data_IF_977798675601
#
_entry.id   IF_977798675601
#
_cell.length_a   1.000
_cell.length_b   1.000
_cell.length_c   1.000
_cell.angle_alpha   90.00
_cell.angle_beta   90.00
_cell.angle_gamma   90.00
#
_symmetry.space_group_name_H-M   'P 1'
#
loop_
_entity.id
_entity.type
_entity.pdbx_description
1 polymer ?
#
# COMPACT_ATOMS: atom_id res chain seq x y z
N UNK A 1 -12.64 18.06 -21.33
CA UNK A 1 -12.67 19.60 -20.77
C UNK A 1 -11.03 19.33 -19.99
N UNK A 2 -9.92 19.98 -21.48
CA UNK A 2 -8.37 19.79 -21.51
C UNK A 2 -8.04 21.25 -21.54
N UNK A 3 -8.81 21.90 -20.47
CA UNK A 3 -8.63 23.41 -20.12
C UNK A 3 -7.94 23.76 -18.88
N UNK A 4 -7.92 23.19 -17.95
CA UNK A 4 -7.72 22.92 -16.76
C UNK A 4 -6.29 23.23 -16.47
N UNK A 5 -5.42 22.12 -16.64
CA UNK A 5 -3.71 22.15 -16.19
C UNK A 5 -3.02 23.01 -16.97
N UNK A 6 -3.63 24.02 -17.98
CA UNK A 6 -2.12 24.70 -18.38
C UNK A 6 -2.71 26.27 -17.90
N UNK A 7 -3.48 26.32 -17.71
CA UNK A 7 -4.22 27.89 -17.66
C UNK A 7 -4.10 28.11 -16.02
N UNK A 8 -4.38 27.62 -15.69
CA UNK A 8 -4.44 27.85 -14.06
C UNK A 8 -3.19 28.73 -13.08
N UNK A 9 -1.87 28.22 -13.73
CA UNK A 9 -0.74 28.56 -13.09
C UNK A 9 -0.90 30.50 -13.43
N UNK A 10 -2.02 30.81 -14.97
CA UNK A 10 -1.09 32.04 -15.47
C UNK A 10 -2.73 32.79 -14.52
N UNK A 11 -3.46 32.24 -14.54
CA UNK A 11 -4.79 32.85 -13.90
C UNK A 11 -5.13 32.59 -12.22
N UNK A 12 -4.25 32.53 -11.86
CA UNK A 12 -4.12 32.29 -10.33
C UNK A 12 -2.63 33.54 -10.15
N UNK A 13 -2.04 33.78 -11.11
CA UNK A 13 -1.23 35.18 -11.24
C UNK A 13 -1.60 36.22 -11.53
N UNK A 14 -2.52 36.24 -11.97
CA UNK A 14 -3.70 37.50 -12.67
C UNK A 14 -4.13 38.06 -11.39
N UNK A 15 -5.00 37.00 -10.85
CA UNK A 15 -6.83 37.15 -10.38
C UNK A 15 -6.77 37.05 -8.93
N UNK A 16 -5.53 36.21 -8.43
CA UNK A 16 -5.15 35.61 -6.87
C UNK A 16 -5.75 34.54 -6.36
N UNK A 17 -6.35 34.65 -4.95
CA UNK A 17 -7.13 32.97 -4.90
C UNK A 17 -8.04 32.62 -5.61
N UNK A 18 -7.95 31.80 -6.32
CA UNK A 18 -8.46 31.17 -7.71
C UNK A 18 -10.00 30.77 -7.15
N UNK A 19 -11.06 31.12 -5.91
CA UNK A 19 -11.76 30.97 -5.69
C UNK A 19 -13.90 31.36 -6.63
N UNK A 20 -12.78 32.61 -7.02
CA UNK A 20 -14.21 33.13 -7.62
C UNK A 20 -13.78 33.06 -9.42
N UNK A 21 -12.60 32.78 -9.58
CA UNK A 21 -12.10 32.92 -11.11
C UNK A 21 -12.51 31.47 -11.88
N UNK A 22 -12.83 30.41 -11.28
CA UNK A 22 -13.24 28.91 -11.71
C UNK A 22 -14.64 29.27 -12.03
N UNK A 23 -14.42 29.03 -13.77
CA UNK A 23 -15.41 28.19 -13.68
C UNK A 23 -16.20 26.99 -13.63
N UNK A 24 -15.60 26.29 -12.99
CA UNK A 24 -15.51 24.80 -13.26
C UNK A 24 -17.16 25.22 -12.03
N UNK A 25 -17.04 25.25 -11.35
CA UNK A 25 -18.76 24.99 -10.06
C UNK A 25 -19.71 25.70 -11.04
N UNK A 26 -19.59 26.57 -11.89
CA UNK A 26 -20.92 26.87 -12.72
C UNK A 26 -20.92 26.16 -13.87
N UNK A 27 -19.94 25.48 -14.70
CA UNK A 27 -19.96 24.73 -15.75
C UNK A 27 -21.06 23.22 -15.20
N UNK A 28 -19.74 22.77 -13.82
CA UNK A 28 -20.72 21.64 -13.34
C UNK A 28 -22.17 21.75 -13.03
N UNK A 29 -22.47 22.89 -12.34
CA UNK A 29 -23.96 22.61 -12.15
C UNK A 29 -25.14 22.99 -13.62
N UNK A 30 -24.17 23.79 -14.47
CA UNK A 30 -24.88 23.64 -15.78
C UNK A 30 -25.48 22.64 -16.27
N UNK A 31 -24.15 21.72 -16.05
CA UNK A 31 -24.26 20.49 -16.91
C UNK A 31 -25.12 19.42 -15.67
N UNK A 32 -25.55 19.55 -14.70
CA UNK A 32 -26.51 19.12 -13.53
C UNK A 32 -28.04 19.20 -14.50
N UNK A 33 -28.36 20.78 -14.10
CA UNK A 33 -29.66 21.20 -14.89
C UNK A 33 -29.72 20.74 -16.10
N UNK A 34 -28.52 20.33 -17.10
CA UNK A 34 -28.94 20.00 -18.00
C UNK A 34 -29.23 18.46 -18.66
N UNK A 35 -29.11 17.69 -17.50
CA UNK A 35 -29.25 16.38 -16.98
C UNK A 35 -31.05 16.41 -16.27
N UNK A 36 -31.49 17.27 -15.76
CA UNK A 36 -32.78 17.12 -15.57
C UNK A 36 -33.68 17.87 -16.46
N UNK A 37 -33.38 18.39 -18.14
CA UNK A 37 -33.66 17.97 -18.83
C UNK A 37 -34.36 17.09 -19.87
N UNK A 38 -36.10 16.87 -18.84
CA UNK A 38 -36.53 15.71 -19.64
C UNK A 38 -37.38 15.60 -20.92
N UNK A 39 -37.91 16.72 -20.27
CA UNK A 39 -39.02 17.07 -21.57
C UNK A 39 -38.65 18.23 -22.51
N UNK A 40 -37.72 18.32 -23.58
CA UNK A 40 -37.50 19.69 -24.36
C UNK A 40 -38.34 20.54 -24.69
N UNK A 41 -39.61 20.18 -24.79
CA UNK A 41 -41.09 21.11 -25.21
C UNK A 41 -41.27 22.60 -23.97
N UNK A 42 -40.89 21.85 -22.51
CA UNK A 42 -40.88 22.71 -21.52
C UNK A 42 -39.72 22.56 -20.76
N UNK A 43 -38.47 23.41 -21.21
CA UNK A 43 -37.28 22.82 -20.23
C UNK A 43 -37.22 23.30 -18.78
N UNK A 44 -37.80 24.50 -18.64
CA UNK A 44 -37.89 25.13 -17.26
C UNK A 44 -38.95 24.78 -16.72
N UNK A 45 -39.96 24.02 -16.66
CA UNK A 45 -40.85 23.19 -16.05
C UNK A 45 -40.18 21.71 -16.06
N UNK A 46 -39.64 21.19 -16.76
CA UNK A 46 -38.85 19.66 -16.49
C UNK A 46 -37.85 19.80 -15.36
N UNK A 47 -37.01 20.97 -15.32
CA UNK A 47 -35.82 21.29 -14.35
C UNK A 47 -36.71 21.18 -13.15
N UNK A 48 -37.16 22.26 -13.02
CA UNK A 48 -37.94 22.19 -11.27
C UNK A 48 -38.83 21.24 -10.82
N UNK A 49 -39.19 20.36 -11.67
CA UNK A 49 -39.91 18.88 -11.40
C UNK A 49 -38.79 18.08 -11.06
N UNK A 50 -37.72 17.83 -11.36
CA UNK A 50 -36.54 17.15 -11.25
C UNK A 50 -35.67 17.62 -9.95
N UNK A 51 -35.78 19.09 -10.04
CA UNK A 51 -35.27 19.49 -8.42
C UNK A 51 -36.20 19.14 -7.84
N UNK A 52 -37.32 19.50 -7.72
CA UNK A 52 -38.01 19.17 -6.43
C UNK A 52 -38.33 17.51 -5.99
N UNK A 53 -38.36 16.60 -7.24
CA UNK A 53 -37.72 15.29 -6.58
C UNK A 53 -36.66 15.10 -6.33
N UNK A 54 -35.90 15.60 -6.69
CA UNK A 54 -34.31 15.24 -6.05
C UNK A 54 -33.96 15.81 -4.95
N UNK A 55 -34.38 16.86 -4.01
CA UNK A 55 -34.56 17.61 -2.86
C UNK A 55 -35.33 16.91 -1.90
N UNK A 56 -36.68 16.14 -2.55
CA UNK A 56 -37.32 15.45 -1.72
C UNK A 56 -36.55 14.03 -1.28
N UNK A 57 -36.30 13.20 -2.44
CA UNK A 57 -35.43 12.29 -1.85
C UNK A 57 -34.11 12.62 -1.11
N UNK A 58 -33.09 13.31 -1.35
CA UNK A 58 -32.41 13.98 -0.47
C UNK A 58 -32.44 14.00 1.32
N UNK A 59 -33.59 15.20 0.97
CA UNK A 59 -34.30 14.94 2.21
C UNK A 59 -34.65 13.80 3.05
N UNK A 60 -35.55 12.65 2.13
CA UNK A 60 -35.58 11.70 2.94
C UNK A 60 -34.76 10.43 3.21
N UNK A 61 -33.66 10.62 2.61
CA UNK A 61 -32.06 10.29 2.45
C UNK A 61 -31.58 10.64 4.01
N UNK A 62 -31.87 11.19 4.52
CA UNK A 62 -31.52 11.60 5.70
C UNK A 62 -31.67 10.97 6.95
N UNK A 63 -33.09 10.54 6.37
CA UNK A 63 -33.62 9.91 7.87
C UNK A 63 -34.14 8.19 7.49
N UNK A 64 -33.22 7.89 6.36
CA UNK A 64 -33.23 6.39 5.94
C UNK A 64 -31.91 5.74 6.64
N UNK A 65 -32.49 4.91 7.52
CA UNK A 65 -31.28 3.87 8.26
C UNK A 65 -31.35 2.15 7.69
N UNK A 66 -29.74 1.97 7.44
CA UNK A 66 -29.84 0.85 6.98
C UNK A 66 -29.55 0.45 5.45
N UNK A 67 -29.58 1.48 4.45
CA UNK A 67 -29.91 1.54 2.88
C UNK A 67 -28.66 2.35 2.83
N UNK A 68 -27.99 1.99 1.58
CA UNK A 68 -26.97 3.17 0.85
C UNK A 68 -27.73 4.75 0.31
N UNK A 69 -27.57 5.29 0.69
CA UNK A 69 -27.70 7.05 0.48
C UNK A 69 -26.83 7.66 0.20
N UNK A 70 -26.76 8.96 -0.85
CA UNK A 70 -25.74 9.94 -1.11
C UNK A 70 -25.03 9.92 0.17
N UNK A 71 -25.79 10.32 1.56
CA UNK A 71 -24.99 10.75 2.73
C UNK A 71 -23.69 9.49 3.01
N UNK A 72 -23.94 8.47 3.08
CA UNK A 72 -23.67 7.38 3.80
C UNK A 72 -22.51 6.52 3.17
N UNK A 73 -22.94 6.57 1.77
CA UNK A 73 -21.97 5.92 1.03
C UNK A 73 -20.75 6.21 0.91
N UNK A 74 -19.50 5.19 0.77
CA UNK A 74 -18.11 5.72 0.96
C UNK A 74 -18.41 6.19 -0.33
N UNK A 75 -16.74 6.83 0.30
CA UNK A 75 -16.38 7.79 -0.84
C UNK A 75 -15.73 7.25 -2.00
N UNK A 76 -15.48 7.52 -3.20
CA UNK A 76 -15.04 7.10 -4.46
C UNK A 76 -13.59 6.65 -4.40
N UNK A 77 -13.46 7.70 -3.91
CA UNK A 77 -11.49 6.84 -3.26
C UNK A 77 -11.68 6.30 -1.99
N UNK A 78 -12.39 5.83 -1.02
CA UNK A 78 -12.10 5.17 -0.10
C UNK A 78 -11.19 3.97 -0.42
N UNK A 79 -9.84 4.29 -0.15
CA UNK A 79 -8.68 3.30 0.33
C UNK A 79 -8.78 2.19 1.34
N UNK A 80 -9.75 2.60 2.16
CA UNK A 80 -9.94 1.83 3.24
C UNK A 80 -10.40 0.36 2.78
N UNK A 81 -9.06 -0.55 3.28
CA UNK A 81 -9.96 -2.20 2.91
C UNK A 81 -10.05 -2.39 4.26
N UNK A 82 -11.58 -3.28 4.04
CA UNK A 82 -11.47 -4.12 5.72
C UNK A 82 -10.22 -4.78 6.17
N UNK A 83 -10.00 -4.34 7.35
CA UNK A 83 -8.67 -5.01 7.85
C UNK A 83 -8.68 -6.09 7.92
N UNK A 84 -9.48 -7.24 7.85
CA UNK A 84 -9.58 -9.11 7.56
C UNK A 84 -8.25 -9.04 6.39
N UNK A 85 -8.06 -8.29 5.09
CA UNK A 85 -7.44 -8.31 3.77
C UNK A 85 -5.62 -7.34 4.36
N UNK A 86 -5.69 -7.33 4.94
CA UNK A 86 -4.00 -7.30 5.63
C UNK A 86 -2.99 -8.43 5.03
N UNK A 87 -2.56 -8.71 3.85
CA UNK A 87 -2.05 -9.48 3.17
C UNK A 87 -0.27 -9.27 3.62
N UNK A 88 0.09 -9.88 5.05
CA UNK A 88 1.31 -9.31 5.78
C UNK A 88 1.95 -9.93 6.83
N UNK A 89 3.35 -11.07 7.33
CA UNK A 89 3.39 -10.34 8.67
C UNK A 89 4.29 -9.35 8.65
N UNK A 90 4.74 -8.55 7.93
CA UNK A 90 5.36 -7.87 8.14
C UNK A 90 4.77 -6.15 7.38
N UNK A 91 5.23 -4.98 8.41
CA UNK A 91 4.93 -4.26 8.25
C UNK A 91 5.18 -3.56 6.75
N UNK A 92 5.62 -3.23 6.33
CA UNK A 92 6.50 -3.12 4.71
C UNK A 92 5.41 -3.61 3.75
N UNK A 93 4.78 -4.74 4.06
CA UNK A 93 3.81 -5.38 3.33
C UNK A 93 2.32 -4.91 3.82
N UNK A 94 2.38 -4.15 4.99
CA UNK A 94 0.29 -3.89 4.95
C UNK A 94 0.26 -2.48 4.49
N UNK A 95 0.90 -1.98 3.57
CA UNK A 95 0.40 -1.13 2.86
C UNK A 95 -1.08 -1.32 2.16
N UNK A 96 -2.47 -0.46 2.34
CA UNK A 96 -3.52 -0.61 2.11
C UNK A 96 -3.71 0.15 0.28
N UNK A 97 -3.18 -0.25 -0.55
CA UNK A 97 -3.23 0.12 -1.61
C UNK A 97 -4.64 -0.60 -2.54
N UNK A 98 -5.52 0.57 -3.11
CA UNK A 98 -6.08 -0.56 -4.37
C UNK A 98 -6.04 -0.05 -5.61
N UNK A 99 -5.42 -1.30 -6.13
CA UNK A 99 -4.81 -1.28 -7.19
C UNK A 99 -6.30 -0.75 -8.38
N UNK A 100 -5.69 0.01 -8.85
CA UNK A 100 -6.69 0.46 -10.20
C UNK A 100 -6.36 0.22 -11.77
N UNK A 101 -7.38 -0.57 -11.99
CA UNK A 101 -7.04 -0.92 -13.84
C UNK A 101 -6.78 -2.49 -14.12
N UNK A 102 -6.24 -3.02 -14.98
CA UNK A 102 -6.25 -4.16 -15.50
C UNK A 102 -4.49 -4.65 -14.81
N UNK A 103 -4.95 -5.52 -13.96
CA UNK A 103 -3.67 -6.69 -13.70
C UNK A 103 -2.71 -7.06 -14.51
N UNK A 104 -0.88 -6.64 -14.75
CA UNK A 104 -0.82 -8.30 -16.11
C UNK A 104 0.80 -8.54 -15.07
N UNK A 105 0.31 -9.74 -14.73
CA UNK A 105 1.15 -10.61 -14.33
C UNK A 105 2.36 -10.57 -15.16
N UNK A 106 3.88 -10.22 -14.37
CA UNK A 106 5.41 -10.07 -14.54
C UNK A 106 6.01 -10.75 -13.90
N UNK A 107 6.66 -11.65 -14.45
CA UNK A 107 7.67 -12.47 -13.97
C UNK A 107 9.25 -11.33 -13.52
N UNK A 108 9.43 -10.86 -12.79
CA UNK A 108 10.78 -10.45 -12.04
C UNK A 108 11.87 -11.27 -12.55
N UNK A 109 12.88 -10.07 -13.27
CA UNK A 109 14.48 -11.14 -13.50
C UNK A 109 15.09 -11.36 -12.33
N UNK A 110 15.96 -11.65 -12.39
CA UNK A 110 16.93 -12.19 -11.39
C UNK A 110 17.57 -11.16 -10.96
N UNK A 111 17.97 -10.09 -11.90
CA UNK A 111 18.57 -9.20 -11.22
C UNK A 111 17.73 -7.69 -10.66
N UNK A 112 16.29 -7.86 -11.52
CA UNK A 112 14.98 -7.19 -10.45
C UNK A 112 14.52 -7.52 -8.96
N UNK A 113 14.28 -9.01 -8.74
CA UNK A 113 14.59 -9.95 -7.63
C UNK A 113 15.83 -9.14 -7.15
N UNK A 114 16.84 -9.27 -6.96
CA UNK A 114 17.94 -8.60 -6.44
C UNK A 114 18.16 -7.84 -5.82
N UNK A 115 17.57 -6.08 -6.97
CA UNK A 115 17.43 -4.88 -6.35
C UNK A 115 16.32 -4.51 -5.76
N UNK A 116 15.02 -5.55 -6.28
CA UNK A 116 14.28 -5.68 -4.54
C UNK A 116 14.07 -5.98 -3.34
N UNK A 117 14.86 -6.83 -3.26
CA UNK A 117 15.57 -7.37 -1.94
C UNK A 117 16.66 -6.40 -1.02
N UNK A 118 17.43 -5.93 -2.09
CA UNK A 118 18.08 -4.74 -1.63
C UNK A 118 17.67 -3.89 -1.13
N UNK A 119 16.38 -3.30 -1.71
CA UNK A 119 15.72 -2.53 -1.54
C UNK A 119 14.67 -2.33 -0.07
N UNK A 120 14.09 -3.96 0.11
CA UNK A 120 13.44 -4.47 1.38
C UNK A 120 14.33 -4.14 2.29
N UNK A 121 15.21 -5.02 2.37
CA UNK A 121 16.40 -5.02 3.30
C UNK A 121 17.01 -4.06 3.91
N UNK A 122 17.37 -2.60 3.25
CA UNK A 122 17.47 -1.42 2.93
C UNK A 122 16.60 -0.16 3.87
N UNK A 123 15.53 -0.12 3.66
CA UNK A 123 14.77 0.43 4.19
C UNK A 123 14.13 -0.43 5.27
N UNK A 124 13.89 -1.43 5.33
CA UNK A 124 13.01 -2.01 6.95
C UNK A 124 13.55 -1.42 7.83
N UNK A 125 12.56 -1.04 8.79
CA UNK A 125 13.21 -0.63 10.17
C UNK A 125 13.57 -1.44 11.13
N UNK A 126 13.02 -2.90 11.27
CA UNK A 126 13.85 -3.82 12.20
C UNK A 126 14.85 -4.37 11.74
N UNK A 127 15.46 -4.09 10.42
CA UNK A 127 16.70 -4.52 10.37
C UNK A 127 17.75 -3.93 10.31
N UNK A 128 17.80 -2.20 11.13
CA UNK A 128 18.43 -1.10 11.59
C UNK A 128 19.53 -1.63 12.03
N UNK A 129 19.34 -2.45 13.39
CA UNK A 129 20.42 -3.13 14.05
C UNK A 129 21.82 -3.92 13.27
N UNK A 130 21.52 -4.78 12.19
CA UNK A 130 21.51 -5.60 11.78
C UNK A 130 23.01 -4.71 10.61
N UNK A 131 22.31 -3.33 10.01
CA UNK A 131 22.58 -2.70 9.00
C UNK A 131 23.70 -2.05 10.12
N UNK A 132 23.67 -1.35 10.79
CA UNK A 132 24.95 -0.32 11.66
C UNK A 132 25.79 -1.44 11.95
N UNK A 133 25.75 -2.98 12.50
CA UNK A 133 26.52 -4.10 12.52
C UNK A 133 27.70 -4.04 11.24
N UNK A 134 27.14 -4.09 9.84
CA UNK A 134 27.62 -4.61 9.03
C UNK A 134 28.49 -3.05 8.27
N UNK A 135 27.99 -1.86 8.54
CA UNK A 135 28.67 -0.43 8.51
C UNK A 135 29.86 -0.36 9.20
N UNK A 136 29.85 -0.49 10.22
CA UNK A 136 31.24 -1.07 11.40
C UNK A 136 31.80 -1.35 10.63
N UNK A 137 31.89 -2.87 10.79
CA UNK A 137 32.80 -3.57 9.74
C UNK A 137 33.53 -3.24 8.47
N UNK A 138 32.75 -2.30 7.79
CA UNK A 138 32.66 -2.01 6.71
C UNK A 138 33.60 -0.46 6.62
N UNK A 139 33.91 -0.02 8.15
CA UNK A 139 34.59 1.57 8.46
C UNK A 139 36.07 1.60 8.81
N UNK A 140 36.10 -0.11 9.13
CA UNK A 140 37.49 -0.96 9.52
C UNK A 140 38.37 -0.59 7.68
N UNK A 141 37.35 -0.94 6.96
CA UNK A 141 37.89 -0.91 5.61
C UNK A 141 38.13 0.45 4.57
N UNK A 142 39.32 0.72 4.27
CA UNK A 142 39.67 1.96 4.13
C UNK A 142 38.91 3.22 3.22
N UNK A 143 38.11 2.76 2.35
CA UNK A 143 37.43 3.43 1.22
C UNK A 143 36.03 4.23 1.16
N UNK A 144 36.21 5.26 0.80
CA UNK A 144 34.92 5.79 1.64
C UNK A 144 34.10 5.85 0.10
N UNK A 145 34.12 5.67 -1.33
CA UNK A 145 33.04 5.76 -2.13
C UNK A 145 32.35 4.47 -3.00
N UNK A 146 33.66 3.83 -2.76
CA UNK A 146 32.95 2.36 -2.57
C UNK A 146 31.93 1.41 -1.93
N UNK A 147 32.24 2.12 -1.15
CA UNK A 147 31.61 1.62 0.69
C UNK A 147 30.12 1.33 0.30
N UNK A 148 28.90 1.92 -0.02
CA UNK A 148 27.67 2.18 -0.70
C UNK A 148 28.14 1.11 -1.70
N UNK A 149 27.96 0.77 -2.65
CA UNK A 149 27.83 -0.30 -3.96
C UNK A 149 28.33 -1.41 -3.29
N UNK A 150 29.72 -1.52 -2.49
CA UNK A 150 30.09 -3.24 -1.42
C UNK A 150 28.87 -3.33 -0.64
N UNK A 151 28.40 -2.28 0.11
CA UNK A 151 27.27 -2.61 1.14
C UNK A 151 25.51 -3.40 0.51
N UNK A 152 25.75 -2.48 -0.70
CA UNK A 152 24.35 -2.78 -1.68
C UNK A 152 24.81 -4.47 -1.96
N UNK A 153 25.87 -4.62 -2.29
CA UNK A 153 26.26 -6.11 -2.90
C UNK A 153 26.14 -7.10 -1.59
N UNK A 154 27.14 -6.40 -0.81
CA UNK A 154 27.43 -7.87 0.54
C UNK A 154 26.35 -8.17 1.74
N UNK A 155 25.30 -6.57 1.50
CA UNK A 155 24.87 -7.22 2.84
C UNK A 155 23.51 -8.46 3.02
N UNK A 156 22.99 -8.35 1.48
CA UNK A 156 21.93 -9.39 1.57
C UNK A 156 22.68 -10.86 1.37
N UNK A 157 23.28 -11.15 1.25
CA UNK A 157 24.01 -12.51 1.51
C UNK A 157 25.06 -12.57 3.12
N UNK A 158 25.59 -11.24 3.69
CA UNK A 158 25.90 -11.64 5.10
C UNK A 158 24.57 -12.40 5.83
N UNK A 159 23.34 -10.96 5.61
CA UNK A 159 22.17 -11.28 6.27
C UNK A 159 21.99 -12.82 6.19
N UNK A 160 21.72 -13.18 4.54
CA UNK A 160 21.30 -14.07 4.49
C UNK A 160 22.62 -15.69 6.03
N UNK A 161 23.10 -15.16 5.57
CA UNK A 161 24.57 -16.30 6.23
C UNK A 161 24.80 -15.80 7.60
N UNK A 162 23.88 -14.77 8.65
CA UNK A 162 23.69 -14.55 9.68
C UNK A 162 22.34 -15.14 10.09
N UNK A 163 21.66 -15.08 9.59
CA UNK A 163 20.08 -16.22 9.65
C UNK A 163 20.34 -17.49 9.70
N UNK A 164 21.11 -18.38 8.59
CA UNK A 164 21.37 -19.47 8.61
C UNK A 164 22.23 -20.02 9.83
N UNK A 165 23.03 -19.05 10.01
CA UNK A 165 23.87 -19.62 11.84
C UNK A 165 23.23 -19.43 12.59
N UNK A 166 22.24 -18.35 12.90
CA UNK A 166 21.41 -18.35 14.26
C UNK A 166 20.52 -19.20 14.19
N UNK A 167 19.81 -19.90 12.81
CA UNK A 167 19.19 -21.02 13.55
C UNK A 167 19.60 -22.39 13.02
N UNK A 168 20.67 -22.65 12.73
CA UNK A 168 21.20 -23.76 13.09
C UNK A 168 21.90 -23.86 14.62
N UNK A 169 22.17 -22.64 15.18
CA UNK A 169 22.38 -22.65 16.70
C UNK A 169 21.37 -22.96 17.19
N UNK A 170 19.90 -22.34 17.09
CA UNK A 170 19.03 -22.61 18.04
C UNK A 170 18.34 -24.30 17.40
N UNK A 171 18.95 -24.91 16.49
CA UNK A 171 18.69 -25.92 16.28
C UNK A 171 19.73 -26.85 16.59
N UNK A 172 20.57 -26.47 17.33
CA UNK A 172 21.91 -27.68 17.74
C UNK A 172 21.95 -27.18 19.06
N UNK A 173 20.77 -26.03 20.15
CA UNK A 173 20.57 -25.99 21.33
C UNK A 173 19.23 -26.55 21.72
N UNK A 174 18.37 -27.22 21.05
CA UNK A 174 17.33 -27.78 20.61
C UNK A 174 17.55 -29.53 20.94
N UNK A 175 18.63 -29.92 20.23
CA UNK A 175 19.16 -31.42 19.73
C UNK A 175 20.33 -31.30 21.53
N UNK A 176 20.72 -30.52 22.07
CA UNK A 176 21.44 -30.57 23.29
C UNK A 176 20.79 -30.27 24.48
N UNK A 177 19.46 -29.62 24.35
CA UNK A 177 18.42 -29.89 25.77
C UNK A 177 17.66 -31.45 25.73
N UNK A 178 17.77 -32.02 24.55
CA UNK A 178 17.10 -33.42 24.69
C UNK A 178 18.03 -34.61 24.85
N UNK A 179 19.04 -34.25 24.58
CA UNK A 179 20.83 -34.72 25.51
C UNK A 179 20.33 -35.31 26.50
N UNK A 180 19.99 -33.83 27.51
CA UNK A 180 20.33 -33.95 28.68
C UNK A 180 18.59 -34.64 29.31
N UNK A 181 17.92 -34.56 28.60
CA UNK A 181 17.12 -35.63 28.81
C UNK A 181 17.00 -37.77 28.24
N UNK A 182 17.05 -38.00 29.48
CA UNK A 182 17.98 -39.20 29.60
C UNK A 182 16.91 -40.31 28.41
N UNK A 183 17.67 -41.54 28.22
CA UNK A 183 17.65 -41.91 27.10
C UNK A 183 16.58 -42.78 26.21
N UNK A 184 15.47 -42.56 26.93
CA UNK A 184 13.93 -42.55 26.65
C UNK A 184 13.42 -41.66 25.91
N UNK A 185 13.83 -40.32 25.56
CA UNK A 185 12.94 -39.37 24.74
C UNK A 185 13.92 -39.36 23.83
N UNK A 186 15.14 -39.92 23.25
CA UNK A 186 16.11 -40.09 22.17
C UNK A 186 15.38 -41.14 21.05
N UNK A 187 15.25 -42.00 21.40
CA UNK A 187 14.32 -43.19 20.67
C UNK A 187 13.25 -42.57 19.94
N UNK A 188 11.93 -42.28 20.58
CA UNK A 188 10.89 -41.35 20.14
C UNK A 188 11.11 -40.35 18.60
N UNK A 189 12.42 -39.51 19.05
CA UNK A 189 12.66 -38.45 18.34
C UNK A 189 13.47 -38.74 16.89
N UNK A 190 14.15 -40.18 17.21
CA UNK A 190 14.96 -40.70 15.79
C UNK A 190 13.64 -41.52 14.42
N UNK A 191 12.42 -42.28 15.25
CA UNK A 191 11.55 -42.49 14.88
C UNK A 191 10.59 -41.62 13.95
N UNK A 192 10.42 -40.14 15.05
CA UNK A 192 9.84 -38.88 14.07
C UNK A 192 10.47 -38.53 12.83
N UNK A 193 12.10 -38.64 12.75
CA UNK A 193 12.82 -37.89 11.82
C UNK A 193 12.95 -38.89 10.55
N UNK A 194 12.95 -40.25 10.83
CA UNK A 194 12.47 -40.80 9.77
C UNK A 194 11.48 -40.96 9.22
N UNK A 195 10.32 -40.28 9.93
CA UNK A 195 8.86 -40.46 9.16
C UNK A 195 8.71 -39.22 8.18
N UNK A 196 9.62 -38.16 8.51
CA UNK A 196 9.89 -36.59 7.65
C UNK A 196 10.57 -36.58 6.82
N UNK A 197 11.55 -37.62 6.26
CA UNK A 197 12.03 -37.35 5.17
C UNK A 197 11.60 -38.59 3.88
#
# INVERSE_FOLDING_TARGET
MLHLSVHLPYELKVVGPVSYSWMYPIERSLRTLKQYVRNKARPEGSIAEAFVMNESLNFCAMYLCGIETRFNRDERNDDRILDNDVCGEFEVFTQNARPIGTSTLRTLSVDEKRIAHWYILNNFPQLEPYRRNLRQIHQEAQNSSDLKQMHKQRFPDWFKSQKSSETNKKNREKLTYNHQAGPKTFINIQQELIRLA
#
